data_IF_631625676934
#
_entry.id   IF_631625676934
#
_cell.length_a   1.000
_cell.length_b   1.000
_cell.length_c   1.000
_cell.angle_alpha   90.00
_cell.angle_beta   90.00
_cell.angle_gamma   90.00
#
_symmetry.space_group_name_H-M   'P 1'
#
loop_
_entity.id
_entity.type
_entity.pdbx_description
1 polymer ?
#
# COMPACT_ATOMS: atom_id res chain seq x y z
N UNK A 1 -24.03 10.24 -6.20
CA UNK A 1 -23.25 10.60 -5.56
C UNK A 1 -23.22 9.87 -4.42
N UNK A 2 -22.54 9.36 -4.29
CA UNK A 2 -22.48 7.94 -2.41
C UNK A 2 -21.79 8.72 -1.48
N UNK A 3 -22.00 8.82 -0.50
CA UNK A 3 -22.24 9.51 0.34
C UNK A 3 -20.55 9.45 1.58
N UNK A 4 -20.10 8.28 1.26
CA UNK A 4 -19.05 7.09 2.19
C UNK A 4 -18.38 7.96 0.86
N UNK A 5 -18.43 8.50 -0.30
CA UNK A 5 -17.28 8.75 -0.97
C UNK A 5 -16.76 10.26 -0.62
N UNK A 6 -18.30 10.61 -0.46
CA UNK A 6 -18.49 12.62 -0.21
C UNK A 6 -17.33 12.55 1.57
N UNK A 7 -17.61 11.50 2.12
CA UNK A 7 -17.07 11.43 3.50
C UNK A 7 -15.73 10.90 3.42
N UNK A 8 -14.93 9.98 2.40
CA UNK A 8 -13.44 9.82 1.96
C UNK A 8 -13.05 11.00 1.31
N UNK A 9 -13.35 11.86 0.78
CA UNK A 9 -13.21 12.97 -0.15
C UNK A 9 -13.18 14.34 0.37
N UNK A 10 -13.74 14.33 1.68
CA UNK A 10 -13.87 15.16 3.09
C UNK A 10 -12.70 14.72 3.82
N UNK A 11 -12.39 13.54 4.34
CA UNK A 11 -11.23 13.10 4.78
C UNK A 11 -9.63 13.50 3.28
N UNK A 12 -9.93 12.81 2.55
CA UNK A 12 -8.95 13.05 1.47
C UNK A 12 -8.78 15.09 1.39
N UNK A 13 -9.84 15.60 1.17
CA UNK A 13 -9.73 17.28 1.15
C UNK A 13 -8.59 17.40 2.44
N UNK A 14 -9.15 17.40 3.47
CA UNK A 14 -8.64 17.57 4.69
C UNK A 14 -7.13 17.71 5.19
N UNK A 15 -6.89 15.98 4.64
CA UNK A 15 -5.57 15.46 4.36
C UNK A 15 -4.77 15.56 3.48
N UNK A 16 -5.18 15.63 2.30
CA UNK A 16 -4.35 15.10 0.74
C UNK A 16 -3.52 16.73 0.92
N UNK A 17 -4.00 17.84 0.66
CA UNK A 17 -3.20 19.04 -0.23
C UNK A 17 -1.95 19.50 1.08
N UNK A 18 -2.36 19.60 2.45
CA UNK A 18 -2.01 19.78 2.88
C UNK A 18 -0.29 18.84 3.93
N UNK A 19 -1.25 17.43 3.52
CA UNK A 19 -0.40 16.14 4.31
C UNK A 19 0.41 15.94 2.78
N UNK A 20 -0.04 15.75 2.15
CA UNK A 20 0.75 15.64 0.16
C UNK A 20 2.01 16.91 0.37
N UNK A 21 1.30 17.91 0.50
CA UNK A 21 2.62 18.85 0.97
C UNK A 21 3.82 18.99 1.61
N UNK A 22 3.53 18.45 3.00
CA UNK A 22 4.08 17.84 4.15
C UNK A 22 4.77 17.02 3.73
N UNK A 23 4.23 15.85 3.27
CA UNK A 23 5.11 14.45 2.47
C UNK A 23 6.05 14.63 1.51
N UNK A 24 5.86 16.04 0.44
CA UNK A 24 6.77 16.29 -0.12
C UNK A 24 7.79 17.43 0.51
N UNK A 25 7.52 17.93 1.33
CA UNK A 25 8.52 18.22 2.25
C UNK A 25 9.48 18.10 3.02
N UNK A 26 8.37 16.37 3.38
CA UNK A 26 9.93 15.56 4.17
C UNK A 26 10.68 14.81 3.29
N UNK A 27 10.12 14.59 1.90
CA UNK A 27 11.21 14.17 0.98
C UNK A 27 11.75 14.80 0.44
N UNK A 28 11.58 16.22 0.34
CA UNK A 28 12.32 17.42 0.15
C UNK A 28 13.50 17.72 1.02
N UNK A 29 13.22 17.61 2.56
CA UNK A 29 13.98 18.41 3.31
C UNK A 29 15.03 16.74 4.64
N UNK A 30 14.48 15.48 3.69
CA UNK A 30 15.18 14.31 4.74
C UNK A 30 17.06 14.38 3.96
N UNK A 31 17.53 14.81 5.03
CA UNK A 31 18.55 14.04 4.70
C UNK A 31 18.64 12.70 5.60
N UNK A 32 19.32 11.92 5.51
CA UNK A 32 18.83 10.54 6.11
C UNK A 32 18.86 10.37 7.56
N UNK A 33 17.99 10.81 8.26
CA UNK A 33 18.17 10.15 9.53
C UNK A 33 17.97 8.56 9.45
N UNK A 34 19.17 7.81 10.00
CA UNK A 34 19.25 6.16 10.11
C UNK A 34 18.20 6.24 11.32
N UNK A 35 17.69 5.77 11.48
CA UNK A 35 16.83 4.96 12.36
C UNK A 35 16.71 3.60 11.85
N UNK A 36 17.07 3.21 13.02
CA UNK A 36 17.01 1.88 12.45
C UNK A 36 15.53 1.20 13.19
N UNK A 37 14.62 0.63 12.60
CA UNK A 37 13.79 0.13 13.14
C UNK A 37 13.88 -1.60 13.47
N UNK A 38 13.07 -1.70 14.21
CA UNK A 38 12.96 -3.09 14.86
C UNK A 38 12.60 -3.73 13.55
N UNK A 39 13.30 -5.41 14.53
CA UNK A 39 13.09 -6.79 14.06
C UNK A 39 11.60 -6.92 13.24
N UNK A 40 10.44 -6.23 13.32
CA UNK A 40 9.28 -6.77 13.18
C UNK A 40 8.62 -6.29 11.88
N UNK A 41 9.24 -5.82 10.50
CA UNK A 41 9.25 -5.68 9.67
C UNK A 41 8.48 -6.61 8.77
N UNK A 42 6.88 -6.74 8.72
CA UNK A 42 6.40 -7.74 8.22
C UNK A 42 6.40 -7.45 6.53
N UNK A 43 7.49 -8.41 5.69
CA UNK A 43 7.32 -8.56 4.37
C UNK A 43 6.67 -9.22 3.41
N UNK A 44 6.15 -9.95 3.40
CA UNK A 44 5.43 -11.45 2.95
C UNK A 44 4.28 -11.95 3.92
N UNK A 45 3.16 -12.03 3.76
CA UNK A 45 1.92 -12.50 4.71
C UNK A 45 0.82 -13.18 3.06
N UNK A 46 0.87 -14.62 3.38
CA UNK A 46 0.28 -15.23 2.77
C UNK A 46 -0.15 -16.03 3.47
N UNK A 47 -1.49 -17.30 2.67
CA UNK A 47 -2.57 -18.19 4.14
C UNK A 47 -1.67 -19.22 3.76
N UNK A 48 -1.53 -20.24 4.38
CA UNK A 48 -0.70 -21.24 4.55
C UNK A 48 -0.84 -22.09 3.83
N UNK A 49 0.10 -22.67 2.61
CA UNK A 49 -0.01 -23.78 2.05
C UNK A 49 0.88 -24.85 2.33
N UNK A 50 0.94 -26.17 1.94
CA UNK A 50 1.80 -26.93 2.06
C UNK A 50 3.22 -26.88 1.55
N UNK A 51 4.23 -26.98 2.46
CA UNK A 51 5.68 -26.31 2.11
C UNK A 51 5.79 -25.19 2.94
N UNK A 52 5.02 -24.62 3.73
CA UNK A 52 5.53 -23.82 4.73
C UNK A 52 5.93 -24.20 5.87
N UNK A 53 6.68 -23.39 6.45
CA UNK A 53 7.29 -23.80 7.82
C UNK A 53 6.09 -23.26 8.97
N UNK A 54 5.33 -24.06 9.59
CA UNK A 54 4.10 -24.03 10.40
C UNK A 54 4.76 -22.84 11.68
N UNK A 55 5.69 -22.73 11.83
CA UNK A 55 6.64 -22.30 12.92
C UNK A 55 6.27 -21.00 12.64
N UNK A 56 5.90 -20.23 10.94
CA UNK A 56 5.88 -19.13 10.82
C UNK A 56 4.58 -18.37 10.67
N UNK A 57 3.67 -19.24 10.89
CA UNK A 57 2.22 -18.87 10.88
C UNK A 57 2.07 -17.65 12.28
N UNK A 58 1.73 -16.91 11.62
CA UNK A 58 1.27 -15.50 12.55
C UNK A 58 -0.75 -15.76 13.22
N UNK A 59 -0.35 -16.20 14.25
CA UNK A 59 -1.83 -16.45 15.10
C UNK A 59 -2.28 -15.22 15.22
N UNK A 60 -2.14 -13.87 15.12
CA UNK A 60 -2.98 -13.13 15.09
C UNK A 60 -3.33 -12.59 13.73
N UNK A 61 -2.45 -12.96 12.98
CA UNK A 61 -2.96 -12.57 11.65
C UNK A 61 -3.99 -13.19 11.32
N UNK A 62 -3.48 -14.63 11.49
CA UNK A 62 -4.92 -16.08 10.86
C UNK A 62 -6.20 -15.73 12.12
N UNK A 63 -5.99 -14.96 13.26
CA UNK A 63 -7.61 -14.94 13.54
C UNK A 63 -8.17 -14.01 13.09
N UNK A 64 -7.58 -13.08 12.53
CA UNK A 64 -8.46 -11.91 11.74
C UNK A 64 -8.65 -12.16 9.96
N UNK A 65 -7.68 -13.16 9.52
CA UNK A 65 -8.23 -13.40 8.39
C UNK A 65 -8.94 -15.13 8.27
N UNK A 66 -9.44 -15.60 9.47
CA UNK A 66 -10.59 -16.36 9.32
C UNK A 66 -9.54 -18.11 8.80
N UNK A 67 -8.21 -17.70 9.00
CA UNK A 67 -7.58 -18.61 8.10
C UNK A 67 -5.75 -18.61 8.43
N UNK A 68 -5.09 -19.39 8.76
CA UNK A 68 -3.77 -19.88 8.96
C UNK A 68 -2.95 -19.14 7.75
N UNK A 69 -2.39 -18.01 8.60
CA UNK A 69 -1.41 -17.05 7.76
C UNK A 69 -0.24 -16.93 8.05
N UNK A 70 0.77 -17.20 7.02
CA UNK A 70 2.16 -17.11 7.03
C UNK A 70 2.81 -15.91 7.04
N UNK A 71 3.52 -15.32 8.08
CA UNK A 71 4.10 -14.17 8.32
C UNK A 71 5.51 -14.66 7.78
N UNK A 72 6.53 -13.70 6.90
CA UNK A 72 7.66 -13.45 6.18
C UNK A 72 8.49 -12.47 7.34
N UNK A 73 9.54 -12.44 7.29
CA UNK A 73 9.82 -11.11 7.85
C UNK A 73 11.08 -10.89 7.02
N UNK A 74 11.87 -9.60 7.15
CA UNK A 74 13.07 -9.12 6.78
C UNK A 74 13.61 -8.23 7.38
N UNK A 75 14.92 -7.81 7.08
CA UNK A 75 15.40 -7.01 7.42
C UNK A 75 14.96 -5.34 7.50
N UNK A 76 14.75 -4.55 8.46
CA UNK A 76 14.40 -3.44 8.80
C UNK A 76 15.15 -2.39 7.78
N UNK A 77 14.07 -2.24 7.28
CA UNK A 77 14.39 -0.74 6.01
C UNK A 77 13.74 0.21 6.16
N UNK A 78 14.33 1.56 5.93
CA UNK A 78 14.06 2.55 6.19
C UNK A 78 13.34 2.88 4.46
N UNK A 79 12.08 2.62 4.52
CA UNK A 79 11.29 3.41 3.41
C UNK A 79 10.52 5.01 3.35
N UNK A 80 10.98 5.47 2.57
CA UNK A 80 10.47 7.14 2.74
C UNK A 80 8.70 7.34 2.51
N UNK A 81 8.62 5.84 1.21
CA UNK A 81 7.33 6.11 0.63
C UNK A 81 6.98 4.70 0.95
N UNK A 82 5.85 4.35 1.34
CA UNK A 82 5.06 3.33 1.30
C UNK A 82 3.79 3.33 -0.03
N UNK A 83 3.65 2.68 -1.24
CA UNK A 83 2.85 2.54 -2.00
C UNK A 83 2.19 1.32 -1.89
N UNK A 84 0.91 1.07 -1.42
CA UNK A 84 0.00 0.03 -0.94
C UNK A 84 -0.76 0.07 -2.80
N UNK A 85 -0.86 -1.35 -3.56
CA UNK A 85 -1.71 -1.62 -4.53
C UNK A 85 -2.82 -2.47 -4.39
N UNK A 86 -4.05 -2.17 -4.01
CA UNK A 86 -5.10 -3.34 -4.47
C UNK A 86 -4.72 -4.06 -5.67
N UNK A 87 -4.43 -5.34 -5.61
CA UNK A 87 -4.21 -6.51 -6.94
C UNK A 87 -5.30 -7.34 -6.43
N UNK A 88 -6.94 -7.18 -6.30
CA UNK A 88 -7.71 -8.27 -5.71
C UNK A 88 -8.30 -8.01 -7.56
N UNK A 89 -9.68 -8.62 -8.19
CA UNK A 89 -9.67 -9.22 -9.14
C UNK A 89 -10.58 -7.93 -9.74
N UNK A 90 -11.27 -7.29 -8.72
CA UNK A 90 -11.68 -5.83 -9.29
C UNK A 90 -11.20 -4.94 -10.00
N UNK A 91 -9.91 -4.85 -9.50
CA UNK A 91 -8.90 -3.90 -10.38
C UNK A 91 -9.14 -3.97 -11.32
N UNK A 92 -9.45 -5.26 -12.44
CA UNK A 92 -9.60 -5.13 -14.16
C UNK A 92 -11.00 -4.24 -14.77
N UNK A 93 -11.59 -3.82 -13.65
CA UNK A 93 -13.20 -2.65 -14.30
C UNK A 93 -12.00 -2.17 -14.92
N UNK A 94 -13.24 -2.05 -16.20
CA UNK A 94 -12.75 -0.44 -17.05
C UNK A 94 -13.14 0.89 -16.43
N UNK A 95 -12.15 1.67 -16.62
CA UNK A 95 -12.67 3.19 -16.20
C UNK A 95 -12.85 3.86 -17.33
N UNK A 96 -13.83 5.05 -17.29
CA UNK A 96 -13.98 5.68 -18.12
C UNK A 96 -13.07 6.07 -19.71
N UNK A 97 -11.97 6.28 -19.23
CA UNK A 97 -10.79 6.26 -19.86
C UNK A 97 -10.59 4.79 -20.92
N UNK A 98 -11.19 3.69 -20.53
CA UNK A 98 -11.19 2.16 -21.40
C UNK A 98 -9.58 1.82 -20.89
N UNK A 99 -8.68 2.39 -19.95
CA UNK A 99 -8.19 1.54 -19.07
C UNK A 99 -8.49 0.73 -17.77
N UNK A 100 -7.97 -0.04 -17.46
CA UNK A 100 -8.23 -0.63 -16.23
C UNK A 100 -7.69 -0.20 -14.84
N UNK A 101 -8.72 -0.26 -14.24
CA UNK A 101 -8.58 0.47 -13.09
C UNK A 101 -6.87 0.12 -12.24
N UNK A 102 -6.31 -1.13 -12.38
CA UNK A 102 -5.09 -1.20 -12.09
C UNK A 102 -3.88 -0.24 -12.56
N UNK A 103 -4.51 -0.34 -14.20
CA UNK A 103 -3.58 0.34 -14.84
C UNK A 103 -3.26 2.16 -14.47
N UNK A 104 -4.19 2.96 -14.35
CA UNK A 104 -4.71 4.02 -13.68
C UNK A 104 -4.02 3.64 -12.55
N UNK A 105 -4.34 3.47 -11.54
CA UNK A 105 -3.72 3.16 -10.14
C UNK A 105 -2.15 3.52 -9.73
N UNK A 106 -1.31 2.06 -11.28
CA UNK A 106 -0.47 2.11 -11.20
C UNK A 106 0.51 2.93 -11.69
N UNK A 107 0.24 4.29 -12.63
CA UNK A 107 0.48 5.69 -13.03
C UNK A 107 0.31 6.34 -12.52
N UNK A 108 -0.81 6.19 -11.28
CA UNK A 108 -0.71 7.56 -10.00
C UNK A 108 0.26 6.84 -8.93
N UNK A 109 0.54 5.87 -8.27
CA UNK A 109 1.54 5.19 -7.71
C UNK A 109 3.06 5.56 -9.02
N UNK A 110 3.65 5.51 -9.63
CA UNK A 110 4.81 5.96 -9.94
C UNK A 110 5.15 7.75 -10.12
N UNK A 111 3.86 8.20 -9.98
CA UNK A 111 4.47 9.68 -9.47
C UNK A 111 4.66 9.83 -8.31
N UNK A 112 4.20 9.15 -7.27
CA UNK A 112 4.92 9.47 -5.75
C UNK A 112 6.38 8.98 -6.07
N UNK A 113 6.32 7.32 -6.57
CA UNK A 113 7.78 6.69 -6.56
C UNK A 113 8.73 7.81 -7.08
N UNK A 114 8.46 8.22 -8.38
CA UNK A 114 9.74 9.34 -9.08
C UNK A 114 9.92 10.11 -8.18
N UNK A 115 8.92 10.96 -7.58
CA UNK A 115 9.46 11.91 -6.49
C UNK A 115 10.64 11.45 -5.82
N UNK A 116 10.64 10.42 -4.79
CA UNK A 116 11.08 9.25 -4.01
C UNK A 116 12.50 9.20 -4.40
N UNK A 117 12.46 8.47 -5.69
CA UNK A 117 13.60 7.77 -6.40
C UNK A 117 14.53 8.39 -6.30
N UNK A 118 14.56 9.79 -7.22
CA UNK A 118 15.33 10.98 -7.51
C UNK A 118 15.86 11.00 -6.57
N UNK A 119 15.88 10.94 -5.39
CA UNK A 119 16.61 11.35 -3.99
C UNK A 119 17.52 10.14 -3.65
N UNK A 120 17.45 9.18 -4.29
CA UNK A 120 18.17 7.87 -3.22
C UNK A 120 17.34 7.17 -2.52
N UNK A 121 15.92 8.00 -2.07
CA UNK A 121 15.33 7.44 -1.18
C UNK A 121 14.65 5.73 -1.54
N UNK A 122 14.64 4.93 -0.37
CA UNK A 122 13.90 4.01 -0.80
C UNK A 122 12.47 3.86 -0.79
N UNK A 123 12.19 3.23 -1.70
CA UNK A 123 10.39 3.00 -1.61
C UNK A 123 9.51 1.80 -1.44
N UNK A 124 8.98 1.21 -0.65
CA UNK A 124 8.30 0.26 -0.73
C UNK A 124 6.91 0.02 -1.77
N UNK A 125 7.03 -0.98 -2.56
CA UNK A 125 5.75 -1.33 -2.81
C UNK A 125 5.22 -2.43 -2.09
N UNK A 126 3.65 -2.04 -2.17
CA UNK A 126 3.18 -3.02 -1.26
C UNK A 126 1.83 -3.78 -2.24
N UNK A 127 1.66 -5.14 -2.85
CA UNK A 127 0.60 -5.36 -3.55
C UNK A 127 -0.31 -6.68 -2.39
N UNK A 128 -1.26 -6.21 -2.39
CA UNK A 128 -2.56 -7.53 -1.48
C UNK A 128 -3.68 -7.57 -2.23
N UNK A 129 -4.04 -8.66 -1.57
CA UNK A 129 -5.21 -9.28 -2.65
C UNK A 129 -5.77 -10.24 -1.38
N UNK A 130 -6.65 -11.20 -1.52
CA UNK A 130 -7.47 -11.93 -0.36
C UNK A 130 -6.74 -13.14 0.21
N UNK A 131 -5.31 -13.45 -0.65
CA UNK A 131 -4.28 -14.56 -0.78
C UNK A 131 -2.89 -14.11 -0.10
N UNK A 132 -2.47 -13.12 -0.72
CA UNK A 132 -1.52 -12.85 0.05
C UNK A 132 -1.15 -10.85 0.15
N UNK A 133 -0.47 -10.70 1.15
CA UNK A 133 0.46 -9.60 1.00
C UNK A 133 1.90 -9.28 0.67
N UNK A 134 2.21 -9.09 -0.28
CA UNK A 134 3.69 -8.91 -0.49
C UNK A 134 4.11 -7.52 -0.80
N UNK A 135 5.44 -7.16 -0.15
CA UNK A 135 6.24 -6.09 -0.33
C UNK A 135 7.93 -6.12 -1.25
N UNK A 136 7.76 -5.52 -1.79
CA UNK A 136 8.96 -5.09 -2.50
C UNK A 136 9.09 -3.56 -2.66
N UNK A 137 10.93 -3.52 -1.76
CA UNK A 137 11.53 -2.36 -1.62
C UNK A 137 12.09 -2.12 -3.14
N UNK A 138 12.25 -0.98 -2.61
CA UNK A 138 13.48 -0.28 -3.96
C UNK A 138 14.17 0.83 -3.86
N UNK A 139 15.26 1.14 -3.97
CA UNK A 139 16.46 2.13 -4.04
C UNK A 139 16.83 2.09 -5.26
N UNK A 140 16.56 1.93 -6.69
CA UNK A 140 16.98 2.12 -7.74
C UNK A 140 16.23 2.91 -8.65
N UNK A 141 16.92 3.20 -10.01
CA UNK A 141 15.92 4.32 -10.51
C UNK A 141 14.15 4.21 -11.15
N UNK A 142 13.69 5.23 -11.79
CA UNK A 142 12.34 4.70 -11.87
C UNK A 142 11.69 4.23 -12.81
N UNK A 143 13.10 3.94 -14.11
CA UNK A 143 12.86 2.89 -15.37
C UNK A 143 12.87 1.21 -14.77
N UNK A 144 13.68 1.32 -13.55
CA UNK A 144 13.81 -0.21 -13.27
C UNK A 144 12.14 -0.40 -11.80
N UNK A 145 12.05 0.45 -11.48
CA UNK A 145 10.76 0.40 -10.68
C UNK A 145 9.15 0.64 -11.41
N UNK A 146 9.47 0.57 -12.33
CA UNK A 146 7.80 0.98 -13.65
C UNK A 146 8.31 -0.82 -14.20
N UNK A 147 9.46 -1.37 -14.42
CA UNK A 147 9.70 -2.68 -15.20
C UNK A 147 9.00 -3.52 -13.86
N UNK A 148 9.60 -3.26 -12.75
CA UNK A 148 8.96 -4.14 -11.80
C UNK A 148 7.49 -4.30 -11.20
N UNK A 149 6.91 -3.58 -11.38
CA UNK A 149 5.59 -2.83 -11.36
C UNK A 149 4.76 -3.84 -12.41
N UNK A 150 5.45 -3.78 -13.66
CA UNK A 150 4.59 -4.19 -14.80
C UNK A 150 4.59 -5.74 -14.74
N UNK A 151 5.83 -6.08 -14.05
CA UNK A 151 6.18 -7.68 -14.33
C UNK A 151 5.23 -7.73 -13.27
N UNK A 152 4.68 -7.34 -11.77
CA UNK A 152 3.95 -7.92 -10.86
C UNK A 152 2.37 -7.63 -11.27
N UNK A 153 2.28 -6.81 -11.98
CA UNK A 153 0.85 -6.33 -12.64
C UNK A 153 0.78 -7.59 -14.19
N UNK A 154 1.71 -8.49 -14.42
CA UNK A 154 1.26 -9.48 -15.46
C UNK A 154 1.22 -10.92 -14.38
N UNK A 155 -0.28 -10.78 -13.54
CA UNK A 155 -0.35 -11.79 -12.92
C UNK A 155 -1.78 -12.45 -13.20
N UNK A 156 -2.59 -13.54 -12.81
CA UNK A 156 -3.53 -13.83 -12.56
C UNK A 156 -4.89 -13.34 -11.90
N UNK A 157 -5.68 -12.56 -12.43
CA UNK A 157 -6.74 -11.45 -12.00
C UNK A 157 -7.48 -12.66 -11.22
N UNK A 158 -7.19 -13.48 -10.53
CA UNK A 158 -8.72 -14.37 -10.09
C UNK A 158 -9.01 -14.28 -8.51
N UNK A 159 -7.97 -13.74 -7.97
CA UNK A 159 -8.47 -13.44 -6.30
C UNK A 159 -9.47 -12.17 -6.10
N UNK A 160 -10.00 -12.39 -5.37
CA UNK A 160 -10.78 -11.17 -4.23
C UNK A 160 -10.40 -10.25 -4.38
N UNK A 161 -10.43 -8.68 -3.77
CA UNK A 161 -9.99 -7.53 -2.97
C UNK A 161 -10.09 -7.92 -1.31
N UNK A 162 -8.82 -7.88 -0.47
CA UNK A 162 -9.09 -7.62 0.66
C UNK A 162 -7.91 -6.42 1.44
N UNK A 163 -9.12 -5.23 1.17
CA UNK A 163 -8.73 -3.74 1.01
C UNK A 163 -8.54 -3.66 3.14
N UNK A 164 -9.12 -4.04 4.15
CA UNK A 164 -8.90 -4.36 4.93
C UNK A 164 -7.83 -4.71 5.38
N UNK A 165 -7.13 -5.88 4.80
CA UNK A 165 -5.42 -6.28 5.17
C UNK A 165 -4.64 -5.88 4.58
N UNK A 166 -4.73 -4.23 3.53
CA UNK A 166 -4.54 -3.20 3.42
C UNK A 166 -3.88 -2.14 4.32
N UNK A 167 -4.79 -2.33 4.65
CA UNK A 167 -5.16 -1.31 6.20
C UNK A 167 -4.52 -1.46 7.12
N UNK A 168 -4.94 -2.70 7.81
CA UNK A 168 -4.04 -3.14 8.84
C UNK A 168 -2.51 -3.08 8.25
N UNK A 169 -2.17 -3.89 7.86
CA UNK A 169 -0.33 -3.55 6.76
C UNK A 169 -0.22 -2.13 6.97
N UNK A 170 -1.07 -0.90 5.93
CA UNK A 170 -0.38 -0.04 6.67
C UNK A 170 -0.41 0.54 7.75
N UNK A 171 -1.69 0.46 8.63
CA UNK A 171 -1.50 1.01 10.33
C UNK A 171 -0.35 0.05 11.26
N UNK A 172 0.52 -0.62 10.97
CA UNK A 172 1.83 -1.88 11.34
C UNK A 172 2.70 -0.71 10.50
N UNK A 173 2.81 -0.37 9.98
CA UNK A 173 3.73 0.94 9.33
C UNK A 173 4.73 1.58 10.49
N UNK A 174 5.58 1.10 10.91
CA UNK A 174 6.77 2.06 11.81
C UNK A 174 7.01 3.49 11.50
N UNK A 175 7.28 3.23 10.65
CA UNK A 175 8.31 4.56 10.00
C UNK A 175 7.43 5.60 9.93
N UNK A 176 6.75 6.43 11.08
CA UNK A 176 5.86 7.41 11.01
C UNK A 176 5.82 8.30 10.39
N UNK A 177 6.90 8.97 9.47
CA UNK A 177 7.23 9.82 8.89
C UNK A 177 7.20 9.62 7.39
N UNK A 178 6.81 8.44 6.69
CA UNK A 178 7.06 8.17 6.00
C UNK A 178 5.25 8.61 5.28
N UNK A 179 5.44 8.61 3.70
CA UNK A 179 4.57 8.53 3.24
C UNK A 179 3.56 7.50 2.99
N UNK A 180 2.36 7.44 3.52
CA UNK A 180 1.73 5.83 2.82
C UNK A 180 0.23 6.33 1.75
N UNK A 181 0.47 5.95 0.34
CA UNK A 181 -0.17 5.89 -0.43
C UNK A 181 -0.98 4.62 -0.76
N UNK A 182 -2.47 4.63 -0.93
CA UNK A 182 -2.81 3.27 -1.27
C UNK A 182 -3.90 3.41 -2.51
N UNK A 183 -4.00 2.74 -2.92
CA UNK A 183 -4.67 3.10 -4.40
C UNK A 183 -5.66 1.61 -4.47
N UNK A 184 -6.62 1.60 -4.76
CA UNK A 184 -7.81 1.04 -5.42
C UNK A 184 -8.71 1.48 -5.89
N UNK A 185 -10.27 0.82 -5.96
CA UNK A 185 -10.98 1.23 -6.92
C UNK A 185 -12.56 2.17 -6.03
N UNK A 186 -13.06 2.54 -6.49
CA UNK A 186 -14.30 3.53 -5.64
C UNK A 186 -15.06 2.94 -5.13
N UNK A 187 -15.34 1.50 -5.13
CA UNK A 187 -16.34 0.46 -4.57
C UNK A 187 -15.44 -0.08 -3.68
N UNK A 188 -14.08 -0.30 -3.03
CA UNK A 188 -13.30 -1.02 -2.41
C UNK A 188 -14.08 -0.23 -0.88
N UNK A 189 -14.11 1.00 -1.01
CA UNK A 189 -13.96 1.72 0.86
C UNK A 189 -15.18 2.18 0.70
N UNK A 190 -15.84 1.33 2.20
CA UNK A 190 -16.69 1.39 3.31
C UNK A 190 -16.93 2.14 4.33
N UNK A 191 -18.28 2.87 4.61
CA UNK A 191 -18.39 3.03 5.81
C UNK A 191 -17.39 3.01 7.32
N UNK A 192 -17.11 1.46 7.39
CA UNK A 192 -16.05 0.93 7.93
C UNK A 192 -15.15 0.94 8.36
N UNK A 193 -14.13 1.36 6.95
CA UNK A 193 -12.91 1.52 6.56
C UNK A 193 -12.37 2.87 7.37
N UNK A 194 -13.18 3.70 7.68
CA UNK A 194 -12.99 5.25 7.83
C UNK A 194 -12.48 5.16 9.42
N UNK A 195 -12.47 4.42 10.28
CA UNK A 195 -12.06 3.93 11.44
C UNK A 195 -10.00 4.20 11.44
N UNK A 196 -10.29 3.21 10.57
CA UNK A 196 -8.92 2.54 10.16
C UNK A 196 -7.84 3.58 9.33
N UNK A 197 -8.59 4.23 8.39
CA UNK A 197 -8.17 5.37 7.48
C UNK A 197 -7.68 6.54 8.11
N UNK A 198 -8.68 6.85 8.82
CA UNK A 198 -8.09 8.22 10.10
C UNK A 198 -7.25 7.62 11.50
N UNK A 199 -6.62 6.54 11.62
CA UNK A 199 -5.58 5.61 12.04
C UNK A 199 -4.42 5.87 11.48
N UNK A 200 -4.07 5.69 10.56
CA UNK A 200 -3.41 5.47 9.62
C UNK A 200 -2.84 7.16 9.56
N UNK A 201 -3.62 7.88 9.11
CA UNK A 201 -3.48 9.51 8.56
C UNK A 201 -2.90 10.21 9.79
N UNK A 202 -2.94 9.85 11.09
CA UNK A 202 -3.08 10.70 12.27
C UNK A 202 -1.12 10.11 12.75
N UNK A 203 -0.60 8.64 12.01
CA UNK A 203 0.29 8.66 12.05
C UNK A 203 1.68 9.01 10.80
N UNK A 204 0.69 9.13 10.11
CA UNK A 204 1.61 8.73 8.50
C UNK A 204 1.05 10.25 7.93
N UNK A 205 1.74 10.97 6.79
CA UNK A 205 1.49 11.13 5.39
C UNK A 205 0.38 10.45 4.48
N UNK A 206 -0.79 10.70 4.57
CA UNK A 206 -1.15 9.87 3.78
C UNK A 206 -2.23 10.30 2.17
N UNK A 207 -2.18 9.42 1.56
CA UNK A 207 -2.65 9.56 0.00
C UNK A 207 -3.58 8.44 -0.13
N UNK A 208 -4.73 8.87 -0.37
CA UNK A 208 -5.86 7.72 -1.11
C UNK A 208 -5.96 8.13 -2.79
N UNK A 209 -5.63 6.73 -3.20
CA UNK A 209 -6.19 6.72 -4.45
C UNK A 209 -7.24 6.05 -4.91
N UNK A 210 -8.53 6.75 -5.51
CA UNK A 210 -9.69 6.19 -5.74
C UNK A 210 -10.34 6.36 -6.80
N UNK A 211 -10.01 4.72 -7.88
CA UNK A 211 -9.83 5.05 -9.30
C UNK A 211 -11.35 4.83 -9.75
N UNK A 212 -11.79 5.85 -10.10
CA UNK A 212 -13.18 5.77 -10.62
C UNK A 212 -13.46 4.64 -11.93
N UNK A 213 -14.42 3.55 -12.42
CA UNK A 213 -14.61 2.87 -12.79
C UNK A 213 -15.73 2.35 -13.82
#
# INVERSE_FOLDING_TARGET
DDPIRRKIETLGTTLSLPTVRKALGILEGAHASNKRFGADDVVDIHAYEPGDEAKRIDWKTSARAGRPMVVQRERPSTSKAWLLLDVGQEMTATCPSSEQAYQVAANALCMFAALSLRRGDEVSMVFGDSASITRVPFNGGLAQFERTLDTALQREWTRPRNIDALLEYARRIRDKEALVVIATEEHALEERHLSAIRTIARTHPMVLIDVAT
#
